data_IF_837661425531
#
_entry.id   IF_837661425531
#
_cell.length_a   1.000
_cell.length_b   1.000
_cell.length_c   1.000
_cell.angle_alpha   90.00
_cell.angle_beta   90.00
_cell.angle_gamma   90.00
#
_symmetry.space_group_name_H-M   'P 1'
#
loop_
_entity.id
_entity.type
_entity.pdbx_description
1 polymer ?
#
# COMPACT_ATOMS: atom_id res chain seq x y z
N UNK A 1 33.68 -1.89 16.63
CA UNK A 1 32.39 -2.17 16.81
C UNK A 1 31.73 -1.29 15.30
N UNK A 2 31.62 -1.71 14.28
CA UNK A 2 31.80 -0.88 13.27
C UNK A 2 30.23 -0.02 12.73
N UNK A 3 29.63 -0.75 13.59
CA UNK A 3 28.25 -0.02 13.82
C UNK A 3 28.38 1.65 14.80
N UNK A 4 28.92 1.44 15.41
CA UNK A 4 29.47 2.75 16.28
C UNK A 4 28.97 3.88 15.16
N UNK A 5 30.24 3.84 14.11
CA UNK A 5 30.05 4.68 13.16
C UNK A 5 28.27 5.56 12.80
N UNK A 6 27.70 4.67 13.17
CA UNK A 6 26.02 5.36 12.73
C UNK A 6 25.41 6.34 14.11
N UNK A 7 26.24 6.55 15.25
CA UNK A 7 25.80 7.03 16.35
C UNK A 7 25.25 8.48 16.39
N UNK A 8 25.77 9.27 15.14
CA UNK A 8 25.57 10.56 15.18
C UNK A 8 23.85 10.53 14.70
N UNK A 9 23.68 9.48 14.05
CA UNK A 9 21.91 8.88 13.68
C UNK A 9 20.77 8.92 14.45
N UNK A 10 21.50 8.56 16.16
CA UNK A 10 20.82 8.34 16.49
C UNK A 10 19.80 6.93 17.08
N UNK A 11 19.87 5.88 15.30
CA UNK A 11 19.40 4.45 15.41
C UNK A 11 20.03 3.92 14.35
N UNK A 12 19.92 2.41 15.01
CA UNK A 12 20.29 1.71 13.81
C UNK A 12 19.03 1.14 12.58
N UNK A 13 19.17 1.17 11.26
CA UNK A 13 18.04 0.96 10.44
C UNK A 13 18.93 -0.65 9.74
N UNK A 14 18.16 -1.10 9.45
CA UNK A 14 18.36 -2.73 8.64
C UNK A 14 19.44 -2.83 7.28
N UNK A 15 19.35 -1.21 6.72
CA UNK A 15 20.07 -1.29 5.78
C UNK A 15 21.86 -1.26 6.25
N UNK A 16 22.39 -0.11 7.38
CA UNK A 16 23.27 0.21 7.95
C UNK A 16 24.40 -1.31 8.55
N UNK A 17 22.85 -2.08 8.94
CA UNK A 17 23.44 -3.88 9.06
C UNK A 17 23.37 -4.67 7.99
N UNK A 18 22.67 -4.42 7.00
CA UNK A 18 23.23 -5.46 6.07
C UNK A 18 24.41 -4.60 5.12
N UNK A 19 24.62 -3.60 5.20
CA UNK A 19 25.85 -2.98 4.57
C UNK A 19 27.09 -3.17 5.15
N UNK A 20 26.43 -3.10 6.21
CA UNK A 20 28.18 -3.90 7.38
C UNK A 20 28.47 -5.22 7.29
N UNK A 21 27.85 -6.20 7.06
CA UNK A 21 27.75 -7.60 6.66
C UNK A 21 28.03 -7.81 5.66
N UNK A 22 27.64 -7.05 4.49
CA UNK A 22 28.41 -7.41 2.94
C UNK A 22 29.06 -6.94 2.68
N UNK A 23 30.04 -5.73 3.08
CA UNK A 23 31.38 -5.02 3.60
C UNK A 23 32.46 -5.99 4.24
N UNK A 24 31.78 -6.28 5.75
CA UNK A 24 32.53 -7.20 6.32
C UNK A 24 32.71 -8.61 5.82
N UNK A 25 31.80 -9.42 5.08
CA UNK A 25 32.18 -10.68 4.19
C UNK A 25 33.56 -10.38 3.64
N UNK A 26 33.65 -9.32 2.62
CA UNK A 26 34.60 -9.16 1.80
C UNK A 26 36.02 -9.41 2.08
N UNK A 27 36.22 -8.91 4.21
CA UNK A 27 37.28 -8.39 4.75
C UNK A 27 37.87 -9.81 5.27
N UNK A 28 36.56 -11.11 5.78
CA UNK A 28 36.45 -11.94 6.71
C UNK A 28 37.68 -12.88 6.89
N UNK A 29 38.58 -12.87 7.91
CA UNK A 29 39.72 -13.77 7.65
C UNK A 29 39.40 -15.14 7.90
N UNK A 30 38.02 -15.49 8.18
CA UNK A 30 37.73 -17.21 8.36
C UNK A 30 36.83 -17.29 7.56
N UNK A 31 36.86 -16.93 7.01
CA UNK A 31 35.56 -16.96 5.33
C UNK A 31 36.62 -17.04 4.21
N UNK A 32 36.95 -17.95 3.27
CA UNK A 32 38.44 -17.99 2.67
C UNK A 32 37.64 -18.47 1.26
N UNK A 33 36.69 -19.41 1.25
CA UNK A 33 36.15 -19.76 0.64
C UNK A 33 35.19 -18.97 -0.48
N UNK A 34 35.37 -18.74 -1.51
CA UNK A 34 34.70 -17.90 -2.55
C UNK A 34 33.14 -18.20 -2.53
N UNK A 35 32.89 -19.76 -3.11
CA UNK A 35 31.52 -20.08 -2.60
C UNK A 35 31.04 -20.45 -1.22
N UNK A 36 31.16 -19.70 -0.96
CA UNK A 36 30.36 -19.77 0.79
C UNK A 36 30.81 -18.18 0.57
N UNK A 37 31.22 -17.45 0.50
CA UNK A 37 30.93 -15.88 0.51
C UNK A 37 30.17 -15.57 -0.45
N UNK A 38 29.79 -16.03 -2.17
CA UNK A 38 28.56 -15.85 -3.05
C UNK A 38 27.56 -16.24 -2.03
N UNK A 39 27.06 -17.89 -1.46
CA UNK A 39 26.40 -18.08 -1.26
C UNK A 39 25.48 -17.01 0.38
N UNK A 40 26.64 -16.69 0.92
CA UNK A 40 26.15 -15.65 2.29
C UNK A 40 25.59 -14.14 0.95
N UNK A 41 26.11 -13.48 0.02
CA UNK A 41 25.29 -12.63 -0.92
C UNK A 41 24.70 -12.94 -1.19
N UNK A 42 24.31 -14.12 -1.49
CA UNK A 42 22.57 -14.81 -1.95
C UNK A 42 22.11 -14.48 -1.11
N UNK A 43 21.94 -14.90 0.44
CA UNK A 43 21.56 -14.93 1.47
C UNK A 43 20.63 -13.25 1.72
N UNK A 44 21.77 -12.92 1.62
CA UNK A 44 21.98 -11.30 2.12
C UNK A 44 20.83 -10.84 0.96
N UNK A 45 21.30 -11.12 -0.12
CA UNK A 45 19.87 -10.46 -1.57
C UNK A 45 18.46 -10.93 -0.73
N UNK A 46 18.54 -12.04 -0.57
CA UNK A 46 16.78 -13.00 -0.11
C UNK A 46 16.01 -11.75 1.31
N UNK A 47 17.15 -11.38 1.93
CA UNK A 47 16.88 -10.31 3.46
C UNK A 47 16.58 -9.43 2.68
N UNK A 48 17.00 -8.85 1.86
CA UNK A 48 16.98 -7.44 1.08
C UNK A 48 15.79 -7.45 0.42
N UNK A 49 15.20 -8.63 -0.07
CA UNK A 49 13.91 -8.61 -0.66
C UNK A 49 12.95 -8.57 -0.01
N UNK A 50 13.05 -9.69 1.24
CA UNK A 50 11.91 -9.60 1.94
C UNK A 50 11.65 -8.43 3.39
N UNK A 51 12.61 -7.45 3.47
CA UNK A 51 12.70 -6.64 4.06
C UNK A 51 11.94 -5.74 3.15
N UNK A 52 11.88 -5.35 1.88
CA UNK A 52 11.56 -4.39 0.66
C UNK A 52 10.05 -4.66 0.77
N UNK A 53 9.20 -6.12 0.69
CA UNK A 53 8.11 -6.39 0.66
C UNK A 53 7.49 -6.11 1.80
N UNK A 54 8.39 -6.50 3.38
CA UNK A 54 7.80 -5.62 4.47
C UNK A 54 7.26 -4.23 4.44
N UNK A 55 8.72 -3.76 4.51
CA UNK A 55 8.10 -2.34 4.08
C UNK A 55 7.24 -1.58 3.45
N UNK A 56 7.18 -2.55 2.17
CA UNK A 56 6.16 -1.91 1.13
C UNK A 56 5.01 -1.75 1.83
N UNK A 57 4.20 -3.30 2.53
CA UNK A 57 3.03 -3.75 2.81
C UNK A 57 2.72 -2.91 3.90
N UNK A 58 3.88 -2.32 5.01
CA UNK A 58 3.22 -1.24 6.14
C UNK A 58 3.21 0.25 5.68
N UNK A 59 4.10 0.46 4.50
CA UNK A 59 3.59 2.14 4.35
C UNK A 59 2.62 1.79 3.50
N UNK A 60 2.25 1.02 2.49
CA UNK A 60 0.69 0.83 1.76
C UNK A 60 -0.63 1.04 2.98
N UNK A 61 -0.03 0.20 3.86
CA UNK A 61 -1.43 -0.13 4.91
C UNK A 61 -1.40 1.18 5.92
N UNK A 62 0.18 1.66 6.35
CA UNK A 62 -0.27 3.47 6.57
C UNK A 62 -0.75 4.59 5.90
N UNK A 63 -0.74 4.50 4.89
CA UNK A 63 -1.64 4.94 3.30
C UNK A 63 -2.93 5.02 3.78
N UNK A 64 -3.59 3.58 3.72
CA UNK A 64 -4.74 3.15 3.57
C UNK A 64 -5.65 2.95 4.95
N UNK A 65 -4.35 3.46 5.94
CA UNK A 65 -5.56 3.33 7.41
C UNK A 65 -6.35 4.60 7.42
N UNK A 66 -6.53 5.57 6.55
CA UNK A 66 -7.81 6.10 6.48
C UNK A 66 -9.12 5.85 6.29
N UNK A 67 -9.60 5.24 7.40
CA UNK A 67 -11.06 4.57 7.18
C UNK A 67 -12.07 4.88 6.99
N UNK A 68 -11.87 6.87 6.75
CA UNK A 68 -13.47 7.24 6.04
C UNK A 68 -13.04 7.54 4.65
N UNK A 69 -11.48 7.11 4.14
CA UNK A 69 -11.37 7.25 2.23
C UNK A 69 -12.01 6.01 2.11
N UNK A 70 -11.53 4.88 2.88
CA UNK A 70 -12.10 3.56 2.40
C UNK A 70 -13.55 3.19 2.69
N UNK A 71 -13.91 3.99 3.08
CA UNK A 71 -15.32 4.12 3.82
C UNK A 71 -16.35 5.06 2.36
N UNK A 72 -15.58 6.20 2.19
CA UNK A 72 -16.29 6.80 1.12
C UNK A 72 -16.28 6.17 -0.22
N UNK A 73 -14.91 5.25 -0.34
CA UNK A 73 -14.59 4.76 -1.70
C UNK A 73 -15.50 3.48 -1.66
N UNK A 74 -15.71 2.38 -0.78
CA UNK A 74 -16.91 1.75 -0.63
C UNK A 74 -18.11 1.89 -0.84
N UNK A 75 -18.50 3.17 0.15
CA UNK A 75 -19.77 3.56 -0.63
C UNK A 75 -20.14 3.75 -1.69
N UNK A 76 -19.18 4.45 -2.55
CA UNK A 76 -19.64 4.70 -4.09
C UNK A 76 -19.35 3.38 -4.61
N UNK A 77 -18.61 2.41 -4.56
CA UNK A 77 -18.60 1.15 -4.77
C UNK A 77 -20.06 0.33 -4.70
N UNK A 78 -20.63 0.55 -3.64
CA UNK A 78 -21.58 -0.49 -3.55
C UNK A 78 -22.91 0.09 -4.87
N UNK A 79 -22.41 2.16 -4.16
CA UNK A 79 -23.97 2.42 -5.09
C UNK A 79 -23.88 2.09 -6.42
N UNK A 80 -22.66 2.05 -7.19
CA UNK A 80 -22.57 1.36 -8.67
C UNK A 80 -22.82 0.13 -9.04
N UNK A 81 -22.50 -0.88 -7.88
CA UNK A 81 -22.69 -1.86 -8.01
C UNK A 81 -24.07 -1.97 -7.80
N UNK A 82 -25.03 -1.90 -6.99
CA UNK A 82 -26.52 -1.93 -6.69
C UNK A 82 -27.26 -1.40 -7.80
N UNK A 83 -26.56 -0.34 -8.51
CA UNK A 83 -26.97 0.39 -9.83
C UNK A 83 -26.92 -0.59 -10.73
N UNK A 84 -25.94 -1.45 -11.07
CA UNK A 84 -25.48 -2.14 -12.28
C UNK A 84 -26.12 -3.42 -12.20
N UNK A 85 -26.28 -4.09 -10.98
CA UNK A 85 -27.39 -5.10 -11.17
C UNK A 85 -28.58 -5.08 -10.87
N UNK A 86 -29.29 -4.06 -10.92
CA UNK A 86 -30.47 -3.74 -10.21
C UNK A 86 -31.31 -3.03 -11.65
N UNK A 87 -30.45 -2.62 -12.44
CA UNK A 87 -30.36 -2.23 -13.87
C UNK A 87 -31.22 -0.18 -13.54
N UNK A 88 -30.66 0.19 -12.49
CA UNK A 88 -31.21 1.25 -11.90
C UNK A 88 -30.07 2.18 -12.27
N UNK A 89 -30.09 3.78 -11.91
CA UNK A 89 -29.57 4.35 -11.97
C UNK A 89 -28.68 5.31 -11.39
N UNK A 90 -27.23 5.50 -10.78
CA UNK A 90 -26.46 6.18 -9.78
C UNK A 90 -27.09 7.78 -9.95
N UNK A 91 -27.80 8.37 -8.56
CA UNK A 91 -27.42 9.68 -9.06
C UNK A 91 -26.56 10.50 -8.43
N UNK A 92 -25.63 11.19 -9.27
CA UNK A 92 -24.78 12.42 -8.83
C UNK A 92 -25.03 13.24 -8.07
N UNK A 93 -24.11 12.86 -6.39
CA UNK A 93 -24.53 14.11 -5.39
C UNK A 93 -23.90 15.44 -5.93
N UNK A 94 -23.58 15.87 -6.72
CA UNK A 94 -23.22 17.31 -7.19
C UNK A 94 -24.22 17.87 -7.68
N UNK A 95 -24.57 16.69 -9.08
CA UNK A 95 -25.67 17.05 -9.80
C UNK A 95 -27.40 17.24 -9.68
N UNK A 96 -27.29 16.14 -9.41
CA UNK A 96 -28.44 15.64 -8.76
C UNK A 96 -29.05 14.55 -9.85
N UNK A 97 -28.57 14.15 -10.87
CA UNK A 97 -29.00 13.89 -12.52
C UNK A 97 -28.70 12.24 -12.36
N UNK A 98 -29.54 11.60 -12.97
CA UNK A 98 -29.35 10.12 -12.80
C UNK A 98 -28.30 9.90 -14.06
N UNK A 99 -27.51 9.20 -13.78
CA UNK A 99 -26.26 8.68 -14.00
C UNK A 99 -25.96 6.89 -14.47
N UNK A 100 -25.74 6.57 -15.37
CA UNK A 100 -25.33 4.98 -15.80
C UNK A 100 -24.20 4.62 -14.80
N UNK A 101 -24.15 3.59 -14.30
CA UNK A 101 -23.49 3.02 -13.19
C UNK A 101 -22.07 3.23 -13.66
N UNK A 102 -20.81 3.61 -13.28
CA UNK A 102 -19.73 4.12 -13.30
C UNK A 102 -18.60 2.12 -13.40
N UNK A 103 -19.14 1.66 -14.54
CA UNK A 103 -18.59 0.38 -14.56
C UNK A 103 -16.85 0.63 -14.44
N UNK A 104 -15.96 1.64 -15.13
CA UNK A 104 -14.35 1.79 -14.75
C UNK A 104 -13.82 2.37 -13.93
N UNK A 105 -14.72 3.17 -12.80
CA UNK A 105 -14.77 2.60 -11.29
C UNK A 105 -14.61 1.50 -10.72
N UNK A 106 -15.67 0.76 -10.67
CA UNK A 106 -16.31 -0.81 -10.16
C UNK A 106 -14.71 -1.88 -11.31
N UNK A 107 -14.62 -1.78 -12.07
CA UNK A 107 -13.59 -2.33 -12.57
C UNK A 107 -12.12 -2.29 -11.96
N UNK A 108 -12.13 -0.93 -11.74
CA UNK A 108 -10.61 -0.61 -11.12
C UNK A 108 -10.54 -0.88 -9.62
N UNK A 109 -11.28 -1.31 -8.91
CA UNK A 109 -11.39 -1.79 -7.55
C UNK A 109 -11.41 -3.83 -7.64
N UNK A 110 -11.87 -4.04 -9.05
CA UNK A 110 -12.58 -5.49 -9.10
C UNK A 110 -11.05 -5.81 -9.16
N UNK A 111 -10.17 -5.12 -9.82
CA UNK A 111 -9.17 -5.55 -10.79
C UNK A 111 -7.70 -5.67 -9.75
N UNK A 112 -8.15 -4.98 -8.63
CA UNK A 112 -6.75 -5.02 -7.63
C UNK A 112 -6.97 -6.66 -6.79
N UNK A 113 -7.75 -7.57 -6.91
CA UNK A 113 -7.59 -8.40 -6.49
C UNK A 113 -8.42 -10.03 -7.45
N UNK A 114 -7.90 -9.57 -8.44
CA UNK A 114 -7.48 -10.44 -9.85
C UNK A 114 -8.60 -11.07 -10.34
N UNK A 115 -10.07 -10.29 -10.65
CA UNK A 115 -11.48 -10.61 -11.00
C UNK A 115 -11.03 -10.34 -12.14
N UNK A 116 -11.44 -11.22 -13.15
CA UNK A 116 -11.14 -11.18 -14.64
C UNK A 116 -12.62 -10.78 -14.97
N UNK A 117 -12.77 -10.31 -16.51
CA UNK A 117 -13.80 -9.45 -16.39
C UNK A 117 -15.21 -10.60 -16.87
N UNK A 118 -14.79 -11.64 -17.04
CA UNK A 118 -15.97 -12.78 -17.14
C UNK A 118 -16.46 -13.02 -16.10
N UNK A 119 -15.70 -12.38 -14.76
CA UNK A 119 -16.19 -13.14 -13.42
C UNK A 119 -16.78 -11.70 -12.90
N UNK A 120 -16.91 -10.73 -13.57
CA UNK A 120 -17.01 -9.45 -12.61
C UNK A 120 -18.72 -9.13 -12.51
N UNK A 121 -19.31 -9.99 -13.28
CA UNK A 121 -20.91 -10.01 -12.88
C UNK A 121 -21.36 -10.98 -11.60
N UNK A 122 -21.03 -11.93 -11.44
CA UNK A 122 -21.11 -12.81 -10.72
C UNK A 122 -20.29 -12.39 -9.30
N UNK A 123 -18.88 -11.79 -9.45
CA UNK A 123 -18.56 -11.05 -8.06
C UNK A 123 -19.32 -10.00 -7.39
N UNK A 124 -19.95 -8.87 -8.51
CA UNK A 124 -21.09 -7.72 -8.04
C UNK A 124 -22.19 -8.54 -7.56
N UNK A 125 -22.72 -9.66 -8.00
CA UNK A 125 -23.90 -10.21 -7.66
C UNK A 125 -23.68 -10.93 -6.09
N UNK A 126 -22.23 -11.65 -5.98
CA UNK A 126 -21.69 -12.19 -5.44
C UNK A 126 -21.97 -11.05 -3.92
N UNK A 127 -21.33 -9.87 -3.80
CA UNK A 127 -21.21 -8.50 -2.88
C UNK A 127 -23.03 -8.15 -2.65
N UNK A 128 -23.87 -7.78 -3.75
CA UNK A 128 -25.55 -7.86 -3.18
C UNK A 128 -25.88 -8.83 -2.46
N UNK A 129 -25.44 -10.16 -2.74
CA UNK A 129 -26.83 -10.97 -2.72
C UNK A 129 -26.21 -11.03 -0.69
N UNK A 130 -24.98 -11.05 -0.22
CA UNK A 130 -24.19 -10.90 0.78
C UNK A 130 -24.44 -9.47 1.84
N UNK A 131 -24.79 -8.45 1.07
CA UNK A 131 -25.40 -7.31 1.87
C UNK A 131 -26.61 -7.37 1.67
N UNK A 132 -27.81 -8.32 0.72
CA UNK A 132 -29.36 -8.27 0.99
C UNK A 132 -29.21 -9.10 2.23
N UNK A 133 -28.40 -10.31 2.25
CA UNK A 133 -28.65 -11.14 3.46
C UNK A 133 -28.30 -10.54 4.93
N UNK A 134 -27.51 -9.73 4.68
CA UNK A 134 -27.43 -8.52 6.10
C UNK A 134 -28.66 -7.88 6.38
N UNK A 135 -29.49 -7.52 5.21
CA UNK A 135 -30.23 -6.63 5.61
C UNK A 135 -31.56 -7.52 6.00
N UNK A 136 -31.73 -9.03 5.37
CA UNK A 136 -33.20 -9.48 6.02
C UNK A 136 -32.83 -9.34 7.22
N UNK A 137 -31.60 -9.95 8.29
CA UNK A 137 -30.74 -10.17 9.44
C UNK A 137 -30.90 -8.51 10.11
N UNK A 138 -31.30 -7.36 9.99
CA UNK A 138 -31.73 -6.31 10.07
C UNK A 138 -29.62 -5.69 10.48
N UNK A 139 -28.68 -6.09 10.22
CA UNK A 139 -27.65 -5.54 9.93
C UNK A 139 -27.00 -5.27 9.25
N UNK A 140 -26.06 -4.15 9.35
CA UNK A 140 -25.72 -3.23 8.43
C UNK A 140 -24.22 -3.89 7.92
N UNK A 141 -24.16 -3.25 6.36
CA UNK A 141 -23.47 -4.15 5.97
C UNK A 141 -21.56 -2.97 6.35
N UNK A 142 -20.66 -4.12 6.70
CA UNK A 142 -19.13 -3.52 6.69
C UNK A 142 -18.63 -3.94 6.00
N UNK A 143 -17.56 -3.19 5.35
CA UNK A 143 -16.46 -3.74 4.14
C UNK A 143 -15.38 -4.89 5.02
N UNK A 144 -15.71 -4.56 6.27
CA UNK A 144 -14.38 -5.43 7.30
C UNK A 144 -14.93 -6.71 7.57
N UNK A 145 -15.76 -6.71 7.27
CA UNK A 145 -16.28 -8.50 7.35
C UNK A 145 -16.11 -9.12 5.74
N UNK A 146 -15.97 -8.89 4.95
CA UNK A 146 -15.49 -9.33 3.13
C UNK A 146 -14.38 -8.52 2.81
N UNK A 147 -12.31 -10.07 3.65
CA UNK A 147 -11.52 -9.57 3.42
C UNK A 147 -11.19 -9.89 1.63
N UNK A 148 -11.58 -9.77 0.60
CA UNK A 148 -11.53 -9.30 -0.23
C UNK A 148 -12.01 -8.14 -0.52
N UNK A 149 -13.06 -7.85 -0.73
CA UNK A 149 -13.59 -6.51 -1.05
C UNK A 149 -12.89 -5.40 0.32
N UNK A 150 -12.35 -5.81 1.15
CA UNK A 150 -11.66 -5.29 2.09
C UNK A 150 -9.83 -4.80 1.29
N UNK A 151 -9.20 -6.03 1.03
CA UNK A 151 -8.10 -5.68 0.46
C UNK A 151 -8.00 -5.28 -1.32
N UNK A 152 -9.44 -5.18 -2.22
CA UNK A 152 -9.06 -4.36 -3.36
C UNK A 152 -9.51 -2.97 -3.19
N UNK A 153 -10.58 -2.64 -1.97
CA UNK A 153 -9.96 -1.26 -1.41
C UNK A 153 -9.15 -0.28 -0.97
N UNK A 154 -8.46 -1.04 -0.18
CA UNK A 154 -7.20 -1.16 0.69
C UNK A 154 -5.98 -0.71 -0.16
N UNK A 155 -5.89 -1.90 -1.72
CA UNK A 155 -5.29 -1.72 -2.83
C UNK A 155 -5.66 -0.35 -3.71
N UNK A 156 -6.47 -0.29 -3.79
CA UNK A 156 -7.12 0.79 -4.82
C UNK A 156 -7.11 2.44 -4.39
N UNK A 157 -7.42 2.46 -3.06
CA UNK A 157 -6.86 3.56 -2.23
C UNK A 157 -5.32 3.95 -2.02
N UNK A 158 -4.67 2.94 -2.13
CA UNK A 158 -3.01 3.04 -1.88
C UNK A 158 -2.76 3.50 -3.67
N UNK A 159 -3.16 2.95 -5.00
CA UNK A 159 -3.23 3.20 -6.08
C UNK A 159 -3.64 4.80 -5.96
N UNK A 160 -4.79 5.26 -5.97
CA UNK A 160 -5.05 6.79 -5.97
C UNK A 160 -4.59 7.72 -4.71
N UNK A 161 -3.88 7.40 -3.77
CA UNK A 161 -2.91 8.17 -3.40
C UNK A 161 -1.25 7.91 -3.81
N UNK A 162 -0.88 7.14 -4.06
CA UNK A 162 0.64 6.75 -4.37
C UNK A 162 0.88 8.08 -4.74
N UNK A 163 0.13 8.81 -6.16
CA UNK A 163 0.63 9.96 -7.03
C UNK A 163 0.60 11.40 -6.22
N UNK A 164 -0.99 11.23 -5.53
CA UNK A 164 -1.30 12.19 -4.55
C UNK A 164 -0.13 12.97 -3.22
N UNK A 165 0.51 11.92 -2.44
CA UNK A 165 1.59 12.13 -1.77
C UNK A 165 3.01 11.89 -2.41
N UNK A 166 2.47 12.44 -3.75
CA UNK A 166 3.98 12.58 -4.67
C UNK A 166 5.14 11.49 -3.88
N UNK A 167 5.03 10.02 -4.03
CA UNK A 167 6.08 9.59 -3.33
C UNK A 167 7.07 9.71 -4.32
N UNK A 168 7.33 9.80 -5.56
CA UNK A 168 8.50 10.58 -6.71
C UNK A 168 8.86 11.44 -6.22
N UNK A 169 8.03 12.55 -5.46
CA UNK A 169 8.76 13.93 -5.32
C UNK A 169 9.32 13.98 -3.33
N UNK A 170 8.92 13.07 -2.83
CA UNK A 170 9.54 12.99 -1.38
C UNK A 170 11.62 13.12 -1.88
N UNK A 171 11.65 12.51 -3.20
CA UNK A 171 13.44 12.59 -3.01
C UNK A 171 13.44 14.48 -2.95
N UNK A 172 12.67 15.28 -3.50
CA UNK A 172 12.76 16.79 -3.63
C UNK A 172 12.85 17.35 -2.43
N UNK A 173 13.86 18.28 -2.19
CA UNK A 173 13.78 19.47 -0.63
C UNK A 173 12.43 19.96 -0.69
N UNK A 174 11.73 20.57 -1.97
CA UNK A 174 11.00 21.05 -2.09
C UNK A 174 9.46 20.67 -1.96
N UNK A 175 8.47 20.61 -0.58
CA UNK A 175 7.03 20.08 -0.53
C UNK A 175 5.96 21.20 -0.31
N UNK A 176 4.68 21.10 -0.81
CA UNK A 176 3.79 22.17 -0.51
C UNK A 176 3.73 21.61 1.02
N UNK A 177 2.80 23.06 1.45
CA UNK A 177 1.98 22.43 2.65
C UNK A 177 1.42 21.22 2.87
N UNK A 178 0.53 21.20 2.16
CA UNK A 178 -1.10 20.04 1.86
C UNK A 178 -0.28 18.64 1.75
N UNK A 179 0.80 18.50 0.78
CA UNK A 179 1.25 17.24 0.94
C UNK A 179 2.23 17.26 2.09
N UNK A 180 2.80 17.53 2.70
CA UNK A 180 4.05 17.53 3.87
C UNK A 180 2.79 17.14 5.35
N UNK A 181 1.31 17.22 5.98
CA UNK A 181 0.47 17.37 6.49
C UNK A 181 0.16 15.88 5.58
N UNK A 182 -0.17 15.14 4.93
CA UNK A 182 -0.12 13.96 4.42
C UNK A 182 0.79 13.00 4.76
N UNK A 183 2.00 13.77 4.54
CA UNK A 183 3.42 12.51 5.17
C UNK A 183 3.28 12.55 6.19
N UNK A 184 2.91 13.73 7.09
CA UNK A 184 2.96 13.76 8.77
C UNK A 184 2.19 12.31 9.04
N UNK A 185 0.72 12.73 8.66
CA UNK A 185 -0.14 11.85 8.57
C UNK A 185 0.17 10.33 8.47
N UNK A 186 0.97 9.91 7.80
CA UNK A 186 1.34 8.33 7.07
C UNK A 186 2.45 8.06 8.00
N UNK A 187 3.50 8.97 8.88
CA UNK A 187 4.37 8.94 9.80
C UNK A 187 4.05 8.86 10.82
N UNK A 188 2.72 9.66 11.50
CA UNK A 188 2.00 9.09 12.92
C UNK A 188 1.22 7.71 12.42
N UNK A 189 0.81 7.16 11.53
CA UNK A 189 0.68 5.56 11.59
C UNK A 189 1.74 4.67 11.34
N UNK A 190 2.75 4.93 10.41
CA UNK A 190 3.94 4.17 10.61
C UNK A 190 4.24 4.19 12.33
N UNK A 191 4.46 5.41 12.76
CA UNK A 191 4.90 5.10 14.58
C UNK A 191 3.60 4.14 15.24
N UNK A 192 2.52 4.94 15.30
CA UNK A 192 1.32 4.07 15.63
C UNK A 192 1.32 2.74 15.71
N UNK A 193 1.13 2.16 14.68
CA UNK A 193 0.97 0.77 14.43
C UNK A 193 1.84 -0.21 13.95
N UNK A 194 3.59 0.60 13.55
CA UNK A 194 4.19 -0.33 13.07
C UNK A 194 6.05 -0.24 14.27
N UNK A 195 5.63 0.85 14.73
CA UNK A 195 6.90 1.27 16.21
C UNK A 195 7.52 1.62 15.25
N UNK A 196 7.89 2.59 14.41
CA UNK A 196 8.76 3.35 14.00
C UNK A 196 8.87 4.72 15.04
N UNK A 197 10.12 5.21 15.06
CA UNK A 197 10.55 6.39 15.33
C UNK A 197 10.01 7.71 14.01
N UNK A 198 10.54 8.96 14.62
CA UNK A 198 10.16 9.74 13.55
C UNK A 198 11.25 10.18 12.37
N UNK A 199 12.74 9.37 12.65
CA UNK A 199 13.27 9.46 11.47
C UNK A 199 13.33 7.95 11.15
N UNK A 200 13.43 6.99 11.22
CA UNK A 200 12.88 5.77 10.84
C UNK A 200 11.77 5.71 10.01
N UNK A 201 10.60 6.34 10.43
CA UNK A 201 9.12 6.46 9.81
C UNK A 201 9.70 6.99 8.13
N UNK A 202 10.00 8.17 8.48
CA UNK A 202 11.21 9.46 7.05
C UNK A 202 11.93 8.29 6.49
N UNK A 203 13.06 7.80 6.76
CA UNK A 203 13.98 6.85 5.73
C UNK A 203 12.99 5.64 5.07
N UNK A 204 12.53 5.27 5.77
CA UNK A 204 11.01 4.12 4.99
C UNK A 204 10.30 4.68 4.03
N UNK A 205 9.64 5.56 4.17
CA UNK A 205 8.79 6.08 2.99
C UNK A 205 9.93 6.64 2.11
N UNK A 206 11.06 7.15 2.14
CA UNK A 206 11.66 7.87 1.48
C UNK A 206 12.70 6.43 0.36
N UNK A 207 12.60 5.42 0.70
CA UNK A 207 13.51 4.08 0.42
C UNK A 207 11.95 3.37 -0.50
N UNK A 208 10.52 3.30 0.42
CA UNK A 208 9.61 2.97 -0.76
C UNK A 208 9.41 3.85 -1.78
N UNK A 209 9.57 5.23 -1.70
CA UNK A 209 9.52 5.77 -2.88
C UNK A 209 10.15 5.73 -4.20
N UNK A 210 11.56 5.52 -3.48
CA UNK A 210 12.98 5.09 -4.64
C UNK A 210 12.07 4.06 -4.92
N UNK A 211 11.75 2.80 -4.83
CA UNK A 211 11.23 1.90 -5.19
C UNK A 211 9.95 1.58 -6.29
N UNK A 212 9.12 2.37 -5.86
CA UNK A 212 8.24 2.97 -6.64
C UNK A 212 8.77 3.82 -8.06
N UNK A 213 9.54 4.48 -7.51
CA UNK A 213 9.74 5.19 -8.63
C UNK A 213 10.89 4.38 -9.75
N UNK A 214 11.62 3.83 -9.50
CA UNK A 214 12.31 2.76 -10.07
C UNK A 214 11.26 1.78 -10.84
N UNK A 215 10.00 1.46 -10.24
CA UNK A 215 9.04 0.26 -10.80
C UNK A 215 8.46 0.86 -11.80
N UNK A 216 7.87 2.07 -11.80
CA UNK A 216 7.32 3.08 -13.13
C UNK A 216 8.00 3.02 -14.86
N UNK A 217 9.72 2.77 -14.11
CA UNK A 217 10.22 3.03 -15.31
C UNK A 217 10.66 1.81 -16.02
N UNK A 218 10.32 0.62 -15.48
CA UNK A 218 10.30 -0.89 -16.75
C UNK A 218 9.14 -0.88 -16.89
N UNK A 219 7.90 0.01 -17.40
CA UNK A 219 6.77 -0.31 -17.93
C UNK A 219 6.24 0.72 -19.32
N UNK A 220 7.69 1.39 -19.58
CA UNK A 220 7.64 2.48 -20.75
C UNK A 220 8.30 1.49 -21.95
#
# INVERSE_FOLDING_TARGET
NSLVNYQEDGYINPFMVMNELESGLKNHPLITDEDERKRYREMLAVVKNEYTEIVKNEVQRAISADEEAIKRLCSNYIDNVKAYTQREKVVNKFTGQAEEPDERLMRSIEKKIDIPESRKDDFRREIMNYIGALAIEGKTFDYKTNARLQKALELKLFEDQKDSIKLTSLVSQVVDQDTQEKIDVVKARLIKNFGYNEQSATDVLNYVASIFARGDTNGA
#
